data_IF_239194061838
#
_entry.id   IF_239194061838
#
_cell.length_a   1.000
_cell.length_b   1.000
_cell.length_c   1.000
_cell.angle_alpha   90.00
_cell.angle_beta   90.00
_cell.angle_gamma   90.00
#
_symmetry.space_group_name_H-M   'P 1'
#
loop_
_entity.id
_entity.type
_entity.pdbx_description
1 polymer ?
#
# COMPACT_ATOMS: atom_id res chain seq x y z
N UNK A 1 6.72 5.29 -19.15
CA UNK A 1 8.26 4.35 -19.47
C UNK A 1 8.78 4.64 -20.90
N UNK A 2 7.75 4.13 -21.56
CA UNK A 2 8.33 3.87 -22.92
C UNK A 2 8.89 5.06 -23.87
N UNK A 3 8.39 5.99 -23.97
CA UNK A 3 8.98 7.34 -24.61
C UNK A 3 9.84 7.51 -23.75
N UNK A 4 10.49 7.71 -21.99
CA UNK A 4 11.76 7.90 -21.81
C UNK A 4 13.09 6.72 -22.34
N UNK A 5 12.33 5.20 -22.42
CA UNK A 5 14.00 4.12 -22.54
C UNK A 5 13.79 4.82 -24.95
N UNK A 6 12.64 4.95 -25.13
CA UNK A 6 12.58 4.91 -26.59
C UNK A 6 13.04 6.36 -27.64
N UNK A 7 13.04 7.59 -26.18
CA UNK A 7 13.48 9.06 -26.87
C UNK A 7 14.41 9.80 -25.80
N UNK A 8 14.66 9.43 -24.96
CA UNK A 8 15.01 10.38 -23.86
C UNK A 8 16.95 9.56 -23.48
N UNK A 9 16.99 8.28 -23.78
CA UNK A 9 18.30 7.88 -23.69
C UNK A 9 19.35 7.71 -24.72
N UNK A 10 20.06 7.56 -24.67
CA UNK A 10 21.13 7.78 -25.81
C UNK A 10 21.33 5.77 -25.90
N UNK A 11 20.96 5.43 -27.39
CA UNK A 11 21.01 4.33 -27.90
C UNK A 11 22.32 3.70 -27.41
N UNK A 12 23.16 2.63 -26.45
CA UNK A 12 24.34 1.90 -26.66
C UNK A 12 23.80 0.77 -27.24
N UNK A 13 25.22 0.74 -28.13
CA UNK A 13 24.90 -0.93 -29.24
C UNK A 13 26.13 -1.49 -28.47
N UNK A 14 25.36 -2.69 -27.59
CA UNK A 14 25.91 -3.57 -27.10
C UNK A 14 24.93 -4.99 -27.26
N UNK A 15 25.18 -6.00 -27.31
CA UNK A 15 24.50 -7.33 -27.98
C UNK A 15 23.84 -7.55 -26.28
N UNK A 16 22.53 -8.05 -27.09
CA UNK A 16 21.47 -8.51 -25.88
C UNK A 16 22.34 -9.71 -25.26
N UNK A 17 22.18 -9.94 -23.67
CA UNK A 17 22.47 -10.90 -23.78
C UNK A 17 21.53 -12.73 -23.74
N UNK A 18 21.64 -13.60 -24.23
CA UNK A 18 21.25 -14.94 -24.39
C UNK A 18 20.22 -15.13 -22.89
N UNK A 19 19.60 -15.86 -23.26
CA UNK A 19 18.31 -16.07 -22.24
C UNK A 19 18.93 -17.14 -21.59
N UNK A 20 19.27 -17.07 -20.16
CA UNK A 20 19.85 -17.76 -19.39
C UNK A 20 18.41 -18.49 -18.16
N UNK A 21 17.61 -18.66 -18.54
CA UNK A 21 16.37 -19.14 -18.43
C UNK A 21 16.58 -20.67 -18.29
N UNK A 22 16.35 -21.51 -17.87
CA UNK A 22 16.24 -23.07 -18.65
C UNK A 22 14.89 -23.30 -18.99
N UNK A 23 14.91 -24.42 -20.02
CA UNK A 23 13.68 -24.95 -20.73
C UNK A 23 13.07 -25.88 -19.52
N UNK A 24 11.79 -26.00 -18.97
CA UNK A 24 10.97 -25.68 -19.85
C UNK A 24 9.99 -23.97 -19.37
N UNK A 25 11.43 -23.31 -18.14
CA UNK A 25 10.74 -21.87 -18.42
C UNK A 25 10.96 -21.05 -19.00
N UNK A 26 11.86 -21.04 -20.06
CA UNK A 26 11.87 -20.15 -21.14
C UNK A 26 11.20 -20.09 -21.86
N UNK A 27 9.98 -20.97 -22.17
CA UNK A 27 8.93 -20.90 -22.57
C UNK A 27 8.34 -19.70 -22.51
N UNK A 28 7.79 -18.97 -23.80
CA UNK A 28 7.05 -17.61 -23.63
C UNK A 28 5.36 -17.46 -23.84
N UNK A 29 5.29 -18.75 -24.33
CA UNK A 29 3.99 -18.16 -25.08
C UNK A 29 2.68 -19.30 -24.19
N UNK A 30 2.94 -19.33 -22.66
CA UNK A 30 2.09 -19.59 -21.51
C UNK A 30 1.80 -17.90 -21.44
N UNK A 31 2.79 -17.10 -20.99
CA UNK A 31 2.77 -15.83 -20.49
C UNK A 31 1.72 -15.05 -21.72
N UNK A 32 1.94 -15.30 -22.84
CA UNK A 32 0.85 -14.95 -24.15
C UNK A 32 -0.32 -15.33 -23.77
N UNK A 33 -0.70 -16.50 -23.70
CA UNK A 33 -1.97 -16.65 -23.69
C UNK A 33 -2.43 -16.26 -22.05
N UNK A 34 -2.03 -15.98 -21.12
CA UNK A 34 -2.00 -14.98 -19.71
C UNK A 34 -2.27 -14.12 -19.70
N UNK A 35 -1.47 -13.32 -20.75
CA UNK A 35 -1.69 -11.96 -20.48
C UNK A 35 -2.76 -11.49 -21.40
N UNK A 36 -3.28 -12.62 -23.09
CA UNK A 36 -4.46 -12.35 -23.32
C UNK A 36 -6.07 -12.84 -23.34
N UNK A 37 -6.21 -13.20 -21.63
CA UNK A 37 -7.37 -13.37 -20.99
C UNK A 37 -7.22 -12.10 -20.07
N UNK A 38 -6.07 -12.50 -19.16
CA UNK A 38 -6.45 -11.36 -17.95
C UNK A 38 -5.99 -10.18 -18.28
N UNK A 39 -4.84 -9.65 -18.96
CA UNK A 39 -4.23 -7.86 -19.22
C UNK A 39 -5.19 -7.54 -19.88
N UNK A 40 -5.20 -5.92 -19.55
CA UNK A 40 -6.72 -4.95 -20.28
C UNK A 40 -5.31 -4.38 -21.45
N UNK A 41 -6.08 -4.25 -22.45
CA UNK A 41 -5.92 -3.56 -23.46
C UNK A 41 -5.22 -2.25 -23.58
N UNK A 42 -3.98 -1.89 -23.79
CA UNK A 42 -3.44 -0.43 -23.43
C UNK A 42 -4.50 0.66 -24.35
N UNK A 43 -4.55 1.41 -23.05
CA UNK A 43 -5.46 2.22 -23.47
C UNK A 43 -4.64 3.60 -22.75
N UNK A 44 -4.75 5.01 -23.68
CA UNK A 44 -4.41 6.15 -22.78
C UNK A 44 -5.61 6.56 -21.81
N UNK A 45 -4.54 7.18 -20.73
CA UNK A 45 -5.27 7.88 -19.67
C UNK A 45 -6.58 8.99 -19.84
N UNK A 46 -7.59 8.48 -19.82
CA UNK A 46 -8.71 9.99 -19.86
C UNK A 46 -8.80 10.55 -18.81
N UNK A 47 -8.47 11.85 -18.04
CA UNK A 47 -8.93 12.85 -17.41
C UNK A 47 -10.45 13.05 -17.69
N UNK A 48 -11.21 13.27 -15.93
CA UNK A 48 -12.32 13.80 -15.76
C UNK A 48 -12.31 14.99 -15.63
N UNK A 49 -12.96 15.68 -16.27
CA UNK A 49 -13.05 17.17 -16.24
C UNK A 49 -13.56 18.05 -14.76
N UNK A 50 -14.49 16.61 -14.59
CA UNK A 50 -15.55 17.16 -13.14
C UNK A 50 -14.52 16.81 -11.67
N UNK A 51 -13.92 16.17 -12.02
CA UNK A 51 -13.44 16.07 -10.51
C UNK A 51 -12.17 16.66 -10.66
N UNK A 52 -11.54 17.24 -8.88
CA UNK A 52 -10.56 18.20 -8.72
C UNK A 52 -8.84 17.19 -9.95
N UNK A 53 -8.64 18.42 -10.75
CA UNK A 53 -6.91 18.10 -11.02
C UNK A 53 -5.91 17.31 -10.44
N UNK A 54 -6.11 17.60 -8.81
CA UNK A 54 -5.38 16.92 -8.01
C UNK A 54 -5.52 15.77 -7.93
N UNK A 55 -6.64 15.39 -7.69
CA UNK A 55 -7.17 13.98 -7.79
C UNK A 55 -6.95 13.33 -8.43
N UNK A 56 -6.89 13.65 -10.22
CA UNK A 56 -7.13 12.77 -11.54
C UNK A 56 -5.34 12.53 -11.40
N UNK A 57 -4.87 13.68 -11.21
CA UNK A 57 -3.09 13.85 -11.27
C UNK A 57 -2.79 12.60 -10.25
N UNK A 58 -3.28 12.30 -9.09
CA UNK A 58 -3.07 11.21 -8.04
C UNK A 58 -3.46 10.07 -8.35
N UNK A 59 -4.60 9.93 -9.27
CA UNK A 59 -5.12 8.69 -10.08
C UNK A 59 -4.20 8.29 -11.08
N UNK A 60 -3.80 8.78 -11.76
CA UNK A 60 -2.98 8.92 -13.42
C UNK A 60 -1.40 8.37 -12.22
N UNK A 61 -1.30 8.45 -11.12
CA UNK A 61 0.61 8.40 -10.80
C UNK A 61 0.26 6.99 -9.38
N UNK A 62 -0.79 6.99 -9.25
CA UNK A 62 -1.20 5.41 -8.40
C UNK A 62 -2.00 4.52 -8.98
N UNK A 63 -2.43 4.74 -10.19
CA UNK A 63 -3.18 3.26 -11.31
C UNK A 63 -2.39 3.23 -12.37
N UNK A 64 -2.02 4.01 -12.67
CA UNK A 64 -0.98 4.05 -14.41
C UNK A 64 0.65 4.10 -13.56
N UNK A 65 1.18 5.03 -13.61
CA UNK A 65 3.14 5.15 -13.38
C UNK A 65 3.22 4.30 -12.36
N UNK A 66 2.64 4.48 -11.11
CA UNK A 66 3.51 4.14 -10.10
C UNK A 66 3.00 2.63 -9.56
N UNK A 67 1.91 1.93 -10.52
CA UNK A 67 1.63 0.43 -10.39
C UNK A 67 1.48 0.06 -8.75
N UNK A 68 0.76 1.12 -7.93
CA UNK A 68 0.51 0.41 -6.79
C UNK A 68 -0.06 0.04 -6.40
N UNK A 69 -1.08 -0.56 -7.12
CA UNK A 69 -1.58 -2.10 -7.57
C UNK A 69 -1.37 -3.15 -7.53
N UNK A 70 -0.42 -3.11 -7.73
CA UNK A 70 0.50 -4.25 -8.26
C UNK A 70 0.91 -4.87 -6.84
N UNK A 71 1.09 -4.49 -5.88
CA UNK A 71 1.27 -4.54 -4.79
C UNK A 71 0.59 -4.73 -3.85
N UNK A 72 -0.44 -3.50 -3.52
CA UNK A 72 -1.69 -3.19 -2.78
C UNK A 72 -2.77 -4.36 -3.41
N UNK A 73 -3.10 -4.29 -4.17
CA UNK A 73 -4.18 -5.00 -4.76
C UNK A 73 -3.93 -6.71 -4.26
N UNK A 74 -5.44 -7.43 -3.83
CA UNK A 74 -5.34 -8.94 -3.90
C UNK A 74 -4.92 -9.84 -5.32
N UNK A 75 -4.37 -10.76 -5.50
CA UNK A 75 -4.18 -11.63 -6.70
C UNK A 75 -5.26 -12.38 -6.59
N UNK A 76 -5.63 -13.23 -7.97
CA UNK A 76 -6.18 -14.25 -8.11
C UNK A 76 -5.55 -15.61 -8.05
N UNK A 77 -6.64 -16.32 -7.80
CA UNK A 77 -5.63 -18.18 -8.15
C UNK A 77 -4.60 -17.97 -9.06
N UNK A 78 -4.81 -17.80 -10.10
CA UNK A 78 -4.06 -17.56 -11.49
C UNK A 78 -3.46 -16.01 -11.72
N UNK A 79 -3.23 -15.49 -10.57
CA UNK A 79 -1.74 -14.84 -9.94
C UNK A 79 -2.23 -13.13 -10.96
N UNK A 80 -3.10 -13.23 -11.14
CA UNK A 80 -4.02 -11.69 -11.92
C UNK A 80 -4.24 -11.03 -10.44
N UNK A 81 -4.17 -9.65 -10.91
CA UNK A 81 -4.65 -8.30 -9.87
C UNK A 81 -5.97 -8.52 -10.10
N UNK A 82 -6.84 -8.86 -8.80
CA UNK A 82 -8.11 -8.55 -9.03
C UNK A 82 -9.05 -7.65 -9.20
N UNK A 83 -8.42 -6.03 -9.34
CA UNK A 83 -8.68 -4.99 -9.61
C UNK A 83 -7.70 -4.26 -9.92
N UNK A 84 -7.89 -3.09 -11.20
CA UNK A 84 -6.87 -2.43 -11.88
C UNK A 84 -6.80 -0.97 -11.72
N UNK A 85 -8.22 -0.99 -11.48
CA UNK A 85 -8.50 0.47 -11.01
C UNK A 85 -9.95 0.96 -9.88
N UNK A 86 -10.23 1.68 -9.47
CA UNK A 86 -10.88 2.37 -8.44
C UNK A 86 -12.36 2.40 -9.22
N UNK A 87 -12.56 2.08 -10.69
CA UNK A 87 -13.76 1.71 -10.73
C UNK A 87 -14.26 0.17 -10.95
N UNK A 88 -12.88 -0.58 -10.86
CA UNK A 88 -13.37 -2.30 -10.37
C UNK A 88 -13.38 -2.72 -9.15
N UNK A 89 -14.07 -1.74 -8.05
CA UNK A 89 -14.39 -1.54 -6.70
C UNK A 89 -13.82 -2.06 -5.73
N UNK A 90 -14.78 -3.01 -4.84
CA UNK A 90 -14.19 -2.92 -3.40
C UNK A 90 -12.50 -3.72 -3.15
N UNK A 91 -12.55 -4.44 -4.65
CA UNK A 91 -10.87 -5.11 -3.99
C UNK A 91 -9.78 -3.95 -4.35
N UNK A 92 -9.70 -3.13 -5.24
CA UNK A 92 -8.82 -2.04 -5.56
C UNK A 92 -9.03 -1.41 -4.15
N UNK A 93 -10.29 -0.64 -4.13
CA UNK A 93 -10.54 0.34 -2.78
C UNK A 93 -9.56 -0.38 -1.40
N UNK A 94 -10.00 -1.86 -0.91
CA UNK A 94 -9.52 -1.86 -0.15
C UNK A 94 -7.43 -2.36 -0.14
N UNK A 95 -7.44 -2.55 -1.20
CA UNK A 95 -6.09 -2.14 -1.92
C UNK A 95 -5.17 -0.66 -1.42
N UNK A 96 -6.21 0.09 -0.75
CA UNK A 96 -5.99 1.05 -0.01
C UNK A 96 -5.68 0.87 0.96
N UNK A 97 -6.43 -0.34 1.77
CA UNK A 97 -6.71 -0.31 3.18
C UNK A 97 -5.72 -1.54 3.66
N UNK A 98 -5.18 -1.71 2.68
CA UNK A 98 -4.10 -3.59 3.38
C UNK A 98 -3.32 -3.46 3.23
N UNK A 99 -2.94 -3.75 4.63
CA UNK A 99 -1.60 -4.43 5.36
C UNK A 99 -0.87 -5.44 4.65
N UNK A 100 -0.05 -4.95 4.20
CA UNK A 100 1.40 -6.04 3.84
C UNK A 100 1.88 -6.72 4.97
N UNK A 101 1.45 -7.81 5.63
CA UNK A 101 1.79 -8.70 6.57
C UNK A 101 2.18 -9.63 5.37
N UNK A 102 3.36 -10.79 4.94
CA UNK A 102 3.51 -11.63 4.83
C UNK A 102 3.15 -12.71 6.00
N UNK A 103 2.23 -13.01 5.64
CA UNK A 103 1.48 -14.89 6.51
C UNK A 103 0.92 -14.77 7.35
N UNK A 104 0.39 -13.48 7.73
CA UNK A 104 -0.65 -13.80 9.24
C UNK A 104 -1.95 -13.94 9.10
N UNK A 105 -2.56 -14.37 10.04
CA UNK A 105 -4.01 -14.39 9.64
C UNK A 105 -4.80 -13.09 10.75
N UNK A 106 -5.88 -12.58 9.94
CA UNK A 106 -6.62 -11.70 9.79
C UNK A 106 -6.61 -10.55 11.45
N UNK A 107 -6.63 -11.62 12.06
CA UNK A 107 -7.21 -11.42 13.44
C UNK A 107 -5.96 -11.12 14.69
N UNK A 108 -4.68 -11.25 14.20
CA UNK A 108 -3.82 -10.41 15.49
C UNK A 108 -2.70 -9.05 14.54
N UNK A 109 -3.15 -8.67 13.40
CA UNK A 109 -2.02 -7.67 12.97
C UNK A 109 -2.46 -6.70 13.70
N UNK A 110 -2.17 -6.42 15.07
CA UNK A 110 -2.37 -4.64 15.14
C UNK A 110 -0.73 -4.66 15.17
N UNK A 111 -0.73 -3.14 14.60
CA UNK A 111 0.51 -2.39 14.50
C UNK A 111 1.49 -2.37 13.49
N UNK A 112 1.02 -3.04 12.08
CA UNK A 112 2.03 -3.10 10.82
C UNK A 112 1.23 -1.43 9.85
N UNK A 113 2.05 -1.12 9.44
CA UNK A 113 2.07 0.12 9.33
C UNK A 113 0.73 0.01 7.86
N UNK A 114 0.01 0.87 7.60
CA UNK A 114 -1.39 1.01 6.89
C UNK A 114 -1.36 2.41 6.38
N UNK A 115 -1.94 2.98 6.06
CA UNK A 115 -2.38 4.40 5.20
C UNK A 115 -2.81 4.65 6.56
N UNK A 116 -2.87 4.41 7.55
CA UNK A 116 -3.19 5.32 8.90
C UNK A 116 -2.29 5.86 9.37
N UNK A 117 -0.91 6.03 8.92
CA UNK A 117 0.19 6.96 8.53
C UNK A 117 -0.10 8.53 7.64
N UNK A 118 -0.95 8.13 6.97
CA UNK A 118 -0.88 9.21 5.60
C UNK A 118 -2.05 10.44 6.01
N UNK A 119 -3.17 9.67 7.45
CA UNK A 119 -3.66 10.49 7.51
C UNK A 119 -3.65 11.68 8.89
N UNK A 120 -2.83 11.46 9.25
CA UNK A 120 -1.88 12.14 10.69
C UNK A 120 -0.51 12.54 10.84
N UNK A 121 0.35 12.13 9.57
CA UNK A 121 1.10 13.17 8.92
C UNK A 121 0.95 14.54 8.38
N UNK A 122 0.80 15.37 8.96
CA UNK A 122 0.91 16.94 9.11
C UNK A 122 1.13 17.20 7.00
N UNK A 123 1.93 16.74 6.58
CA UNK A 123 2.56 16.94 5.67
C UNK A 123 1.81 15.75 4.38
N UNK A 124 1.68 14.76 4.36
CA UNK A 124 1.53 13.44 3.60
C UNK A 124 2.81 13.15 2.71
N UNK A 125 3.66 13.28 3.47
CA UNK A 125 5.27 12.66 2.83
C UNK A 125 5.54 11.43 3.35
N UNK A 126 4.89 10.65 3.76
CA UNK A 126 4.87 9.49 4.15
C UNK A 126 5.57 8.47 3.22
N UNK A 127 4.77 8.97 1.94
CA UNK A 127 5.53 8.12 0.72
C UNK A 127 6.58 8.33 -0.22
N UNK A 128 6.81 9.89 0.45
CA UNK A 128 8.29 10.44 0.35
C UNK A 128 9.61 10.05 1.34
N UNK A 129 9.23 9.66 2.76
CA UNK A 129 10.01 9.77 3.81
C UNK A 129 10.16 8.10 3.94
N UNK A 130 8.95 7.36 3.92
CA UNK A 130 9.06 6.29 4.17
C UNK A 130 8.79 5.63 5.64
N UNK A 131 8.62 7.01 6.65
CA UNK A 131 8.21 7.60 7.92
C UNK A 131 7.22 9.04 8.39
N UNK A 132 6.60 8.13 9.53
CA UNK A 132 5.89 9.77 10.55
C UNK A 132 6.19 9.09 12.02
N UNK A 133 5.56 9.59 12.74
CA UNK A 133 5.57 9.70 14.31
C UNK A 133 4.69 8.53 14.67
N UNK A 134 4.18 7.87 13.88
CA UNK A 134 3.78 6.73 14.27
C UNK A 134 3.93 5.36 13.66
N UNK A 135 4.36 5.81 12.25
CA UNK A 135 4.51 4.69 11.37
C UNK A 135 5.85 4.41 10.51
N UNK A 136 6.34 3.55 10.45
CA UNK A 136 8.14 3.51 9.65
C UNK A 136 7.33 2.56 8.39
N UNK A 137 8.04 2.60 7.16
CA UNK A 137 7.22 1.44 6.22
C UNK A 137 9.10 0.65 6.29
N UNK A 138 8.61 -0.63 5.94
CA UNK A 138 9.63 -1.94 5.95
C UNK A 138 9.17 -2.90 4.68
N UNK A 139 10.11 -3.74 4.47
CA UNK A 139 10.49 -4.58 3.39
C UNK A 139 10.38 -3.98 2.24
N UNK A 140 10.30 -4.44 0.59
CA UNK A 140 10.14 -4.23 -0.27
C UNK A 140 9.89 -2.68 -1.14
N UNK A 141 8.77 -1.88 0.19
CA UNK A 141 8.71 -0.91 0.22
C UNK A 141 9.25 0.41 0.44
N UNK A 142 10.61 -0.35 1.43
CA UNK A 142 11.71 0.61 1.38
C UNK A 142 12.34 1.25 -0.07
N UNK A 143 12.34 -0.18 -0.91
CA UNK A 143 13.39 0.12 -2.04
C UNK A 143 12.35 1.07 -2.89
N UNK A 144 11.23 0.80 -2.74
CA UNK A 144 9.81 1.93 -3.63
C UNK A 144 10.46 2.95 -2.67
N UNK A 145 10.26 3.55 -1.67
CA UNK A 145 10.81 4.90 -1.28
C UNK A 145 12.09 5.61 -1.83
N UNK A 146 13.34 4.56 -1.64
CA UNK A 146 14.52 5.00 -1.65
C UNK A 146 14.82 5.10 -3.19
N UNK A 147 14.47 4.23 -4.04
CA UNK A 147 14.58 4.52 -5.31
C UNK A 147 13.56 4.78 -5.91
N UNK A 148 12.49 5.13 -5.96
CA UNK A 148 11.60 5.93 -6.75
C UNK A 148 10.83 7.07 -6.25
N UNK A 149 9.89 7.00 -4.97
CA UNK A 149 9.13 8.13 -4.52
C UNK A 149 9.99 9.37 -3.74
N UNK A 150 11.03 9.24 -3.20
CA UNK A 150 11.45 9.88 -2.69
C UNK A 150 12.06 11.74 -3.20
N UNK A 151 12.17 11.02 -4.92
CA UNK A 151 12.53 12.26 -5.81
C UNK A 151 11.32 12.20 -6.46
N UNK A 152 10.31 12.09 -5.88
CA UNK A 152 8.81 12.82 -6.86
C UNK A 152 8.88 14.27 -5.34
N UNK A 153 8.44 15.41 -6.98
CA UNK A 153 7.72 16.78 -6.27
C UNK A 153 6.55 16.96 -5.22
N UNK A 154 6.84 17.86 -4.55
CA UNK A 154 6.12 17.93 -3.38
C UNK A 154 4.46 17.81 -3.97
N UNK A 155 4.34 18.36 -4.71
CA UNK A 155 2.60 18.17 -6.16
C UNK A 155 2.48 16.61 -6.26
N UNK A 156 3.19 15.75 -6.97
CA UNK A 156 3.20 15.11 -7.16
C UNK A 156 2.85 13.78 -5.91
N UNK A 157 3.99 14.18 -4.87
CA UNK A 157 3.25 13.86 -3.24
C UNK A 157 1.99 14.58 -3.01
N UNK A 158 1.33 15.09 -3.17
CA UNK A 158 0.25 15.80 -2.36
C UNK A 158 -1.06 14.95 -3.02
N UNK A 159 -0.77 15.09 -4.36
CA UNK A 159 -1.89 13.84 -5.36
C UNK A 159 -1.93 12.79 -4.78
N UNK A 160 -0.70 12.22 -5.01
CA UNK A 160 -1.06 11.09 -4.25
C UNK A 160 -1.78 10.49 -2.89
N UNK A 161 -0.88 11.39 -2.39
CA UNK A 161 -1.50 11.23 -0.75
C UNK A 161 -3.02 11.57 -1.15
N UNK A 162 -3.34 12.62 -1.47
CA UNK A 162 -5.21 13.27 -1.30
C UNK A 162 -5.59 11.87 -2.16
N UNK A 163 -5.12 11.16 -3.39
CA UNK A 163 -5.68 10.07 -4.00
C UNK A 163 -6.21 8.78 -3.26
N UNK A 164 -5.26 8.41 -2.29
CA UNK A 164 -5.61 7.37 -1.75
C UNK A 164 -6.19 7.22 -0.15
N UNK A 165 -6.69 8.93 0.27
CA UNK A 165 -7.43 9.36 0.79
C UNK A 165 -8.94 9.25 0.59
N UNK A 166 -8.93 9.39 -0.58
CA UNK A 166 -10.59 9.18 -1.02
C UNK A 166 -10.60 8.04 -1.30
N UNK A 167 -10.08 6.92 -2.04
CA UNK A 167 -10.38 5.62 -1.63
C UNK A 167 -10.53 5.10 -0.57
N UNK A 168 -9.82 5.72 0.90
CA UNK A 168 -10.07 4.79 2.12
C UNK A 168 -11.61 5.66 2.21
N UNK A 169 -12.13 6.73 2.36
CA UNK A 169 -13.72 7.06 2.24
C UNK A 169 -14.37 6.96 1.76
N UNK A 170 -14.04 6.03 0.27
CA UNK A 170 -15.20 5.43 -0.51
C UNK A 170 -15.25 4.20 0.55
N UNK A 171 -13.90 3.57 0.99
CA UNK A 171 -14.27 1.92 1.29
C UNK A 171 -14.81 1.78 3.03
N UNK A 172 -15.00 3.28 3.44
CA UNK A 172 -15.03 3.48 4.73
C UNK A 172 -16.36 3.77 4.78
N UNK A 173 -17.26 4.43 4.30
CA UNK A 173 -18.69 4.96 4.21
C UNK A 173 -19.58 3.81 3.42
N UNK A 174 -18.77 2.66 3.67
CA UNK A 174 -19.85 1.47 3.38
C UNK A 174 -20.60 1.04 4.79
N UNK A 175 -22.08 0.59 4.48
CA UNK A 175 -22.53 -0.20 6.11
C UNK A 175 -22.39 -1.65 6.13
N UNK A 176 -21.55 -1.77 7.34
CA UNK A 176 -20.72 -2.82 8.11
C UNK A 176 -21.66 -4.10 7.68
N UNK A 177 -21.34 -4.77 7.17
CA UNK A 177 -22.35 -6.33 6.99
C UNK A 177 -22.78 -6.78 8.84
N UNK A 178 -23.91 -7.17 8.30
CA UNK A 178 -24.41 -7.19 9.62
C UNK A 178 -24.01 -8.63 10.86
N UNK A 179 -23.25 -9.26 10.14
CA UNK A 179 -22.28 -10.55 10.93
C UNK A 179 -21.15 -9.80 12.08
N UNK A 180 -20.68 -8.39 11.04
CA UNK A 180 -19.26 -7.81 11.72
C UNK A 180 -20.24 -7.16 12.79
N UNK A 181 -21.29 -6.56 13.04
CA UNK A 181 -21.58 -6.21 13.74
C UNK A 181 -22.34 -7.07 15.35
N UNK A 182 -22.65 -8.19 14.50
CA UNK A 182 -23.10 -9.38 15.61
C UNK A 182 -21.18 -10.04 16.29
N UNK A 183 -21.01 -9.94 15.80
CA UNK A 183 -19.23 -10.51 16.11
C UNK A 183 -18.85 -9.32 17.07
N UNK A 184 -18.55 -8.12 16.51
CA UNK A 184 -18.42 -7.02 17.41
C UNK A 184 -19.17 -6.77 18.92
N UNK A 185 -20.19 -7.27 18.85
CA UNK A 185 -21.16 -7.61 20.06
C UNK A 185 -20.87 -8.80 20.85
N UNK A 186 -20.47 -10.02 20.45
CA UNK A 186 -19.89 -10.81 20.64
C UNK A 186 -18.46 -10.53 21.44
N UNK A 187 -17.29 -10.30 20.63
CA UNK A 187 -16.14 -9.72 21.59
C UNK A 187 -16.41 -8.55 22.17
N UNK A 188 -16.82 -7.49 22.15
CA UNK A 188 -17.19 -6.67 23.08
C UNK A 188 -17.71 -7.09 23.81
N UNK A 189 -17.91 -8.28 24.56
CA UNK A 189 -18.67 -8.25 25.38
C UNK A 189 -17.39 -9.16 26.85
N UNK A 190 -16.78 -9.54 26.15
CA UNK A 190 -15.15 -10.34 26.77
C UNK A 190 -14.30 -9.25 27.36
N UNK A 191 -13.88 -7.89 26.91
CA UNK A 191 -13.08 -6.80 27.09
C UNK A 191 -14.27 -6.19 28.84
N UNK A 192 -14.91 -6.41 29.49
CA UNK A 192 -14.93 -6.13 30.97
C UNK A 192 -14.23 -7.28 31.48
N UNK A 193 -12.43 -7.06 31.09
CA UNK A 193 -11.71 -7.28 32.54
C UNK A 193 -12.14 -5.61 33.42
N UNK A 194 -12.06 -6.46 34.32
CA UNK A 194 -12.12 -5.97 35.90
C UNK A 194 -11.34 -5.46 35.70
N UNK A 195 -11.07 -3.40 36.52
CA UNK A 195 -10.00 -2.78 36.36
C UNK A 195 -8.91 -3.65 37.63
N UNK A 196 -7.80 -4.11 37.31
CA UNK A 196 -6.78 -4.49 38.45
C UNK A 196 -6.66 -3.52 39.29
N UNK A 197 -6.67 -3.83 40.60
CA UNK A 197 -6.29 -2.51 41.33
C UNK A 197 -5.34 -1.66 41.28
N UNK A 198 -5.46 -0.25 41.10
CA UNK A 198 -4.47 0.62 41.19
C UNK A 198 -3.09 0.43 42.27
N UNK A 199 -1.96 -0.11 41.38
CA UNK A 199 -0.65 -0.43 42.58
C UNK A 199 -0.77 0.92 42.94
N UNK A 200 -0.55 1.37 44.14
CA UNK A 200 -0.56 2.33 44.88
C UNK A 200 1.07 2.81 45.38
N UNK A 201 1.91 3.52 44.86
CA UNK A 201 3.27 4.09 45.06
C UNK A 201 3.95 3.31 46.11
N UNK A 202 5.28 2.33 45.49
CA UNK A 202 6.51 2.01 46.14
C UNK A 202 6.90 3.44 46.60
N UNK A 203 7.17 3.55 47.49
CA UNK A 203 7.94 4.09 48.45
C UNK A 203 9.26 3.94 48.08
N UNK A 204 10.18 4.99 47.98
CA UNK A 204 11.80 4.08 47.93
C UNK A 204 12.14 4.19 48.90
N UNK A 205 12.86 2.56 48.91
CA UNK A 205 13.51 2.59 50.33
C UNK A 205 14.97 3.54 50.12
N UNK A 206 15.56 3.97 51.27
CA UNK A 206 16.81 4.89 51.45
C UNK A 206 18.08 4.30 51.13
N UNK A 207 18.74 5.24 49.96
CA UNK A 207 20.02 4.48 49.77
C UNK A 207 21.06 4.01 51.27
N UNK A 208 21.68 3.07 51.09
CA UNK A 208 22.78 2.67 52.15
C UNK A 208 24.11 3.37 51.48
N UNK A 209 24.72 4.51 51.65
CA UNK A 209 25.43 4.95 50.88
C UNK A 209 27.25 3.96 51.73
N UNK A 210 28.10 3.63 50.94
CA UNK A 210 29.20 3.21 51.00
C UNK A 210 30.64 4.06 51.55
N UNK A 211 30.97 3.37 52.78
CA UNK A 211 32.26 4.00 53.87
C UNK A 211 33.33 3.70 53.25
N UNK A 212 34.40 4.45 53.19
CA UNK A 212 35.40 4.32 52.62
C UNK A 212 36.21 3.26 52.99
#
# INVERSE_FOLDING_TARGET
MYAYFMHGVEPVNVANKDTDIPWPLSMRWPLAFWRGIFAPTPSDFVVNPQVDPVLERGRYLVEGTGHCGACHTPRSLTMQEKALSESEGDDYRRAAMRRLTAGSPPACAAKTATVWGLERSRAGRVPQTGRNDKSVVFGGMSDVVEHSLQYLSDDDITAIARYLKSLRRAAANRPQPRWKTAWRKICGRVTTVKPAPRCTSITALPATAPTA
#
